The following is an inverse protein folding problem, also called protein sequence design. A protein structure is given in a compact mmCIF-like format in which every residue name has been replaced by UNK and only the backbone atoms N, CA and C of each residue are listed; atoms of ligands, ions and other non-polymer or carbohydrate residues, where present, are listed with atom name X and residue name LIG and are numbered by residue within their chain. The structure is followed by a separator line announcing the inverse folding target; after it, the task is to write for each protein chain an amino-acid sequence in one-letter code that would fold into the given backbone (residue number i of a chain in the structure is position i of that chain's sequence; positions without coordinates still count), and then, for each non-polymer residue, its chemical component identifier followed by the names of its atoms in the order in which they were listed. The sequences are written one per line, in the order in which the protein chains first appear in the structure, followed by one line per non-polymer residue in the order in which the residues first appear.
data_IF_618766927445
#
_entry.id   IF_618766927445
#
_cell.length_a   1.000
_cell.length_b   1.000
_cell.length_c   1.000
_cell.angle_alpha   90.00
_cell.angle_beta   90.00
_cell.angle_gamma   90.00
#
_symmetry.space_group_name_H-M   'P 1'
#
loop_
_entity.id
_entity.type
_entity.pdbx_description
1 polymer ?
#
# COMPACT_ATOMS: atom_id res chain seq x y z
N UNK A 1 -4.95 -27.37 -12.38
CA UNK A 1 -5.03 -27.14 -10.37
C UNK A 1 -5.86 -28.24 -10.22
N UNK A 2 -7.34 -27.70 -10.51
CA UNK A 2 -8.59 -28.08 -9.96
C UNK A 2 -9.27 -29.36 -10.27
N UNK A 3 -8.81 -29.63 -11.21
CA UNK A 3 -8.72 -31.10 -12.05
C UNK A 3 -7.62 -32.31 -11.67
N UNK A 4 -6.50 -31.71 -11.23
CA UNK A 4 -5.06 -32.82 -10.61
C UNK A 4 -5.88 -32.82 -9.72
N UNK A 5 -6.19 -31.89 -8.34
CA UNK A 5 -6.13 -32.25 -7.06
C UNK A 5 -7.59 -33.39 -7.02
N UNK A 6 -8.28 -33.57 -7.43
CA UNK A 6 -9.65 -34.55 -7.70
C UNK A 6 -9.35 -36.15 -8.33
N UNK A 7 -8.45 -36.05 -9.00
CA UNK A 7 -7.61 -36.91 -9.66
C UNK A 7 -6.46 -37.95 -9.19
N UNK A 8 -5.86 -37.10 -8.40
CA UNK A 8 -4.57 -37.68 -7.85
C UNK A 8 -4.96 -37.86 -6.00
N UNK A 9 -5.69 -36.77 -5.73
CA UNK A 9 -5.82 -36.92 -4.04
C UNK A 9 -7.31 -37.39 -3.35
N UNK A 10 -7.67 -38.83 -4.07
CA UNK A 10 -8.75 -39.74 -4.38
C UNK A 10 -8.67 -39.76 -2.69
N UNK A 11 -9.19 -38.66 -2.03
CA UNK A 11 -9.83 -38.80 -0.18
C UNK A 11 -10.60 -37.70 -0.25
N UNK A 12 -11.08 -36.75 -1.08
CA UNK A 12 -11.94 -35.94 -0.89
C UNK A 12 -13.09 -35.89 -1.35
N UNK A 13 -14.13 -36.38 -0.79
CA UNK A 13 -15.77 -36.92 -1.31
C UNK A 13 -16.37 -35.17 -1.79
N UNK A 14 -17.08 -35.58 -2.72
CA UNK A 14 -17.45 -34.40 -3.41
C UNK A 14 -18.20 -33.36 -2.65
N UNK A 15 -18.89 -34.11 -1.44
CA UNK A 15 -19.93 -33.38 -0.27
C UNK A 15 -18.79 -32.21 0.44
N UNK A 16 -17.51 -32.52 0.77
CA UNK A 16 -16.80 -31.55 1.24
C UNK A 16 -15.99 -30.44 0.00
N UNK A 17 -16.31 -30.44 -1.22
CA UNK A 17 -16.02 -29.18 -2.27
C UNK A 17 -17.00 -28.01 -2.16
N UNK A 18 -18.33 -28.08 -1.61
CA UNK A 18 -18.65 -27.15 -1.34
C UNK A 18 -18.55 -26.36 0.30
N UNK A 19 -18.12 -27.35 1.14
CA UNK A 19 -17.66 -26.55 2.30
C UNK A 19 -16.26 -25.50 2.29
N UNK A 20 -15.53 -25.99 1.67
CA UNK A 20 -14.46 -25.18 0.66
C UNK A 20 -14.30 -24.40 0.07
N UNK A 21 -15.23 -24.52 -0.77
CA UNK A 21 -15.52 -23.09 -1.37
C UNK A 21 -15.79 -22.24 -0.68
N UNK A 22 -17.12 -22.81 0.06
CA UNK A 22 -17.82 -21.52 1.26
C UNK A 22 -16.68 -20.64 1.86
N UNK A 23 -15.73 -21.31 2.21
CA UNK A 23 -14.45 -20.60 2.88
C UNK A 23 -13.55 -19.94 2.66
N UNK A 24 -13.36 -20.27 1.23
CA UNK A 24 -12.56 -19.18 0.43
C UNK A 24 -13.50 -17.96 0.00
N UNK A 25 -14.47 -18.34 -0.68
CA UNK A 25 -15.66 -16.81 -1.00
C UNK A 25 -15.66 -16.27 0.16
N UNK A 26 -15.80 -16.99 1.18
CA UNK A 26 -15.99 -15.88 2.60
C UNK A 26 -14.48 -15.47 3.09
N UNK A 27 -13.17 -15.28 2.60
CA UNK A 27 -11.96 -14.53 2.97
C UNK A 27 -12.19 -13.82 1.83
N UNK A 28 -12.59 -14.06 0.15
CA UNK A 28 -12.25 -13.34 -0.73
C UNK A 28 -13.40 -12.19 -0.73
N UNK A 29 -14.07 -12.48 0.12
CA UNK A 29 -15.49 -11.49 0.09
C UNK A 29 -15.19 -10.18 0.83
N UNK A 30 -14.93 -10.84 2.21
CA UNK A 30 -13.91 -9.40 3.12
C UNK A 30 -13.06 -8.51 2.45
N UNK A 31 -11.70 -9.25 1.56
CA UNK A 31 -11.10 -8.95 1.09
C UNK A 31 -11.85 -7.57 -0.04
N UNK A 32 -12.28 -8.05 -0.99
CA UNK A 32 -13.55 -7.12 -2.26
C UNK A 32 -13.80 -6.21 -1.78
N UNK A 33 -14.30 -6.54 -0.37
CA UNK A 33 -15.58 -5.31 -0.24
C UNK A 33 -14.29 -4.11 0.39
N UNK A 34 -12.88 -4.26 1.09
CA UNK A 34 -12.18 -3.23 1.56
C UNK A 34 -11.69 -3.15 -0.02
N UNK A 35 -11.22 -3.32 -0.35
CA UNK A 35 -10.99 -2.86 -2.14
C UNK A 35 -11.42 -1.74 -3.15
N UNK A 36 -12.90 -2.11 -2.76
CA UNK A 36 -13.95 -1.53 -3.31
C UNK A 36 -14.28 -0.26 -2.97
N UNK A 37 -14.38 -0.27 -1.25
CA UNK A 37 -14.68 0.73 -0.57
C UNK A 37 -12.81 2.09 -1.07
N UNK A 38 -11.73 1.12 -0.79
CA UNK A 38 -10.54 2.20 -0.96
C UNK A 38 -10.94 2.98 -2.56
N UNK A 39 -11.14 2.03 -3.78
CA UNK A 39 -11.16 2.41 -5.20
C UNK A 39 -12.10 3.75 -5.00
N UNK A 40 -13.38 3.57 -4.46
CA UNK A 40 -14.46 4.74 -4.27
C UNK A 40 -13.86 5.82 -3.22
N UNK A 41 -13.21 5.66 -2.13
CA UNK A 41 -12.28 6.86 -1.59
C UNK A 41 -11.34 7.49 -2.88
N UNK A 42 -10.28 6.61 -3.29
CA UNK A 42 -9.57 7.05 -4.04
C UNK A 42 -9.51 7.95 -5.22
N UNK A 43 -11.29 7.61 -6.04
CA UNK A 43 -11.91 8.37 -6.68
C UNK A 43 -12.22 9.61 -6.31
N UNK A 44 -12.81 9.49 -5.26
CA UNK A 44 -13.37 10.59 -4.39
C UNK A 44 -12.47 12.02 -4.25
N UNK A 45 -10.91 11.29 -3.76
CA UNK A 45 -9.90 12.00 -3.67
C UNK A 45 -9.27 12.82 -5.08
N UNK A 46 -9.63 12.02 -5.84
CA UNK A 46 -9.16 12.69 -7.59
C UNK A 46 -9.76 13.26 -7.61
N UNK A 47 -11.50 13.06 -7.81
CA UNK A 47 -12.08 14.38 -7.86
C UNK A 47 -12.38 15.99 -6.78
N UNK A 48 -11.67 15.53 -5.54
CA UNK A 48 -11.16 16.67 -4.89
C UNK A 48 -9.71 17.16 -4.91
N UNK A 49 -9.31 16.83 -6.18
CA UNK A 49 -7.62 17.27 -6.26
C UNK A 49 -6.86 17.17 -5.56
N UNK A 50 -6.88 16.05 -4.10
CA UNK A 50 -6.53 16.42 -2.86
C UNK A 50 -4.57 16.24 -3.13
N UNK A 51 -4.12 15.05 -3.85
CA UNK A 51 -2.28 14.99 -4.14
C UNK A 51 -2.28 16.33 -4.99
N UNK A 52 -2.85 16.67 -6.11
CA UNK A 52 -2.81 18.18 -6.73
C UNK A 52 -2.44 19.23 -6.04
N UNK A 53 -3.24 19.26 -5.37
CA UNK A 53 -3.08 20.63 -4.07
C UNK A 53 -2.27 20.53 -3.23
N UNK A 54 -1.83 19.69 -2.58
CA UNK A 54 -0.91 19.52 -1.53
C UNK A 54 0.79 19.76 -2.32
N UNK A 55 0.76 19.00 -3.67
CA UNK A 55 1.82 19.35 -4.68
C UNK A 55 2.53 20.52 -4.55
N UNK A 56 1.06 21.39 -5.39
CA UNK A 56 1.11 22.58 -5.47
C UNK A 56 1.54 24.17 -3.86
N UNK A 57 1.06 22.73 -3.31
CA UNK A 57 1.79 23.39 -1.72
C UNK A 57 2.97 23.45 -1.60
N UNK A 58 3.67 22.63 -1.63
CA UNK A 58 4.79 22.18 -1.91
C UNK A 58 5.91 22.77 -2.63
N UNK A 59 5.40 23.40 -4.05
CA UNK A 59 5.99 23.82 -4.99
C UNK A 59 6.48 24.98 -4.42
N UNK A 60 5.42 25.74 -3.89
CA UNK A 60 5.75 27.32 -3.06
C UNK A 60 6.69 27.29 -2.26
N UNK A 61 6.98 26.14 -0.79
CA UNK A 61 7.56 26.19 0.08
C UNK A 61 9.08 25.80 -0.10
N UNK A 62 9.36 24.68 -1.34
CA UNK A 62 10.41 23.98 -1.13
C UNK A 62 11.46 24.44 -2.51
N UNK A 63 12.62 25.28 -2.79
CA UNK A 63 13.66 25.08 -3.35
C UNK A 63 14.60 23.83 -3.12
N UNK A 64 15.00 23.23 -2.21
CA UNK A 64 15.83 22.47 -1.57
C UNK A 64 15.33 20.75 -1.83
N UNK A 65 16.08 20.01 -2.59
CA UNK A 65 15.53 18.48 -3.33
C UNK A 65 15.63 17.72 -1.83
N UNK A 66 15.92 17.88 -0.64
CA UNK A 66 16.20 17.00 0.21
C UNK A 66 14.77 17.26 1.15
N UNK A 67 13.95 18.29 1.21
CA UNK A 67 13.32 19.08 1.96
C UNK A 67 11.90 18.55 0.89
N UNK A 68 12.01 18.64 -0.24
CA UNK A 68 10.78 18.10 -0.35
C UNK A 68 10.75 16.63 -0.97
N UNK A 69 11.65 15.80 -0.89
CA UNK A 69 11.87 14.01 -0.93
C UNK A 69 11.62 13.90 0.62
N UNK A 70 11.48 14.45 1.43
CA UNK A 70 10.84 14.57 2.98
C UNK A 70 9.39 14.61 3.21
N UNK A 71 9.11 15.81 2.52
CA UNK A 71 7.39 16.39 2.55
C UNK A 71 6.81 14.90 1.69
N UNK A 72 6.91 14.46 0.56
CA UNK A 72 6.49 13.64 -0.27
C UNK A 72 6.23 12.03 0.89
N UNK A 73 7.54 11.81 1.81
CA UNK A 73 7.84 10.87 2.74
C UNK A 73 6.60 10.76 3.43
N UNK A 74 6.51 11.61 4.35
CA UNK A 74 4.99 12.12 5.05
C UNK A 74 4.06 11.65 4.10
N UNK A 75 3.58 12.79 3.34
CA UNK A 75 2.65 12.95 2.62
C UNK A 75 2.25 11.35 2.21
N UNK A 76 3.16 10.74 1.51
CA UNK A 76 2.92 9.26 1.02
C UNK A 76 2.60 8.24 1.83
N UNK A 77 3.09 8.10 3.46
CA UNK A 77 3.19 7.75 4.53
C UNK A 77 1.81 7.87 5.09
N UNK A 78 1.16 8.93 4.78
CA UNK A 78 -0.70 9.43 5.24
C UNK A 78 -1.36 8.89 4.30
N UNK A 79 -0.89 9.40 2.99
CA UNK A 79 -1.95 8.87 2.03
C UNK A 79 -2.21 7.27 1.63
N UNK A 80 -1.04 6.66 1.88
CA UNK A 80 -0.62 4.90 1.72
C UNK A 80 -1.48 3.94 3.04
N UNK A 81 -1.66 4.87 4.38
CA UNK A 81 -2.73 4.38 5.18
C UNK A 81 -3.46 3.96 4.67
N UNK A 82 -4.53 4.99 3.70
CA UNK A 82 -6.23 4.78 3.75
C UNK A 82 -6.19 4.29 2.28
N UNK A 83 -5.65 4.19 1.02
CA UNK A 83 -5.66 3.67 0.25
C UNK A 83 -4.59 2.62 -0.49
N UNK A 84 -5.41 1.91 -1.14
CA UNK A 84 -4.14 0.58 -1.87
C UNK A 84 -3.26 0.99 -2.47
N UNK A 85 -2.15 0.58 -2.59
CA UNK A 85 -0.85 0.62 -3.78
C UNK A 85 -1.50 1.13 -4.99
N UNK A 86 -1.98 0.10 -5.83
CA UNK A 86 -2.32 0.05 -7.06
C UNK A 86 -3.12 1.82 -7.44
N UNK A 87 -4.55 2.22 -7.01
CA UNK A 87 -4.94 3.78 -7.16
C UNK A 87 -3.85 4.55 -6.41
N UNK A 88 -3.17 4.65 -6.06
CA UNK A 88 -2.00 5.64 -4.86
C UNK A 88 -1.27 5.53 -5.96
N UNK A 89 -0.28 4.61 -6.25
CA UNK A 89 0.68 4.42 -7.93
C UNK A 89 0.30 5.59 -8.62
N UNK A 90 -1.34 4.76 -9.56
CA UNK A 90 -1.33 5.07 -10.57
C UNK A 90 -1.78 7.04 -10.67
N UNK A 91 -2.37 7.47 -9.67
CA UNK A 91 -2.51 9.07 -8.96
C UNK A 91 -0.98 9.75 -9.03
N UNK A 92 -0.46 9.12 -7.97
CA UNK A 92 0.89 10.40 -7.49
C UNK A 92 1.61 9.90 -8.69
N UNK A 93 1.88 9.19 -9.67
CA UNK A 93 2.80 8.85 -10.56
C UNK A 93 2.81 10.42 -11.85
N UNK A 94 2.04 10.48 -12.15
CA UNK A 94 2.13 11.74 -13.51
C UNK A 94 1.54 12.37 -12.51
N UNK A 95 1.56 12.66 -11.02
CA UNK A 95 1.40 14.04 -10.40
C UNK A 95 2.92 14.69 -9.54
N UNK A 96 3.42 13.48 -9.24
CA UNK A 96 4.99 14.04 -9.26
C UNK A 96 5.98 14.15 -10.29
N UNK A 97 5.52 13.58 -11.84
CA UNK A 97 6.19 13.40 -12.94
C UNK A 97 7.04 14.73 -13.42
N UNK A 98 6.41 15.59 -13.08
CA UNK A 98 6.22 17.26 -13.66
C UNK A 98 7.63 17.72 -12.88
N UNK A 99 7.36 17.22 -11.62
CA UNK A 99 7.85 18.09 -10.25
C UNK A 99 9.60 17.34 -10.26
N UNK A 100 9.49 16.18 -10.03
CA UNK A 100 11.20 15.33 -10.32
C UNK A 100 12.15 15.99 -11.54
N UNK A 101 11.35 16.26 -12.36
CA UNK A 101 11.94 16.90 -13.87
C UNK A 101 12.16 17.98 -13.74
N UNK A 102 11.54 19.20 -13.25
CA UNK A 102 11.88 20.41 -12.80
C UNK A 102 13.17 20.46 -11.35
N UNK A 103 13.24 19.38 -10.51
CA UNK A 103 13.77 19.20 -9.60
C UNK A 103 15.12 18.66 -10.14
N UNK A 104 15.55 17.51 -10.84
CA UNK A 104 16.55 16.75 -12.30
C UNK A 104 17.02 15.48 -11.29
N UNK A 105 15.71 14.85 -10.59
CA UNK A 105 15.80 13.82 -9.76
C UNK A 105 15.48 12.43 -10.96
N UNK A 106 16.48 11.43 -10.95
CA UNK A 106 15.99 10.72 -12.02
C UNK A 106 14.65 9.62 -11.82
N UNK A 107 13.92 9.72 -12.53
CA UNK A 107 12.57 9.10 -12.25
C UNK A 107 12.29 7.81 -11.62
N UNK A 108 13.81 6.63 -11.97
CA UNK A 108 13.40 5.28 -11.73
C UNK A 108 14.27 5.64 -10.05
N UNK A 109 14.64 6.63 -9.24
CA UNK A 109 15.25 6.47 -8.70
C UNK A 109 13.69 6.96 -7.20
N UNK A 110 13.10 8.06 -7.87
CA UNK A 110 11.38 8.37 -7.14
C UNK A 110 10.76 7.80 -7.04
N UNK A 111 10.58 6.74 -8.60
CA UNK A 111 9.61 5.55 -8.03
C UNK A 111 9.89 4.48 -7.26
N UNK A 112 11.04 4.35 -7.18
CA UNK A 112 11.67 3.07 -5.79
C UNK A 112 11.61 3.45 -4.36
N UNK A 113 11.79 5.40 -4.10
CA UNK A 113 11.61 5.76 -2.96
C UNK A 113 10.08 5.59 -2.53
N UNK A 114 9.20 5.80 -4.23
CA UNK A 114 7.52 6.03 -3.72
C UNK A 114 7.11 4.79 -3.37
N UNK A 115 7.48 3.90 -4.05
CA UNK A 115 7.11 1.91 -3.70
C UNK A 115 7.22 1.78 -2.11
N UNK A 116 8.65 2.18 -1.92
CA UNK A 116 9.05 1.52 -0.52
C UNK A 116 7.76 2.22 0.45
N UNK A 117 7.76 3.98 0.15
CA UNK A 117 7.16 4.38 1.54
C UNK A 117 5.48 3.64 1.22
N UNK A 118 5.15 3.95 0.08
CA UNK A 118 3.67 2.78 -0.14
C UNK A 118 3.77 1.50 0.81
N UNK A 119 4.43 0.94 0.51
CA UNK A 119 4.84 -0.25 1.03
C UNK A 119 4.84 -0.32 2.06
N UNK A 120 5.18 0.84 2.96
CA UNK A 120 5.53 0.87 4.37
C UNK A 120 4.43 1.42 4.76
N UNK A 121 3.62 2.21 4.57
CA UNK A 121 2.16 2.90 4.63
C UNK A 121 1.30 1.84 4.85
N UNK A 122 1.14 0.90 3.92
CA UNK A 122 0.03 -0.35 3.77
C UNK A 122 0.52 -0.92 4.97
N UNK A 123 2.06 -1.24 5.40
CA UNK A 123 1.82 -1.92 7.19
C UNK A 123 2.10 -1.37 8.08
N UNK A 124 2.13 -0.23 8.22
CA UNK A 124 2.46 0.80 9.57
C UNK A 124 0.77 0.89 10.20
N UNK A 125 0.93 0.69 11.41
CA UNK A 125 -0.12 0.49 12.46
C UNK A 125 -0.81 1.93 12.61
N UNK A 126 -1.72 2.32 11.74
CA UNK A 126 -2.74 3.16 12.07
C UNK A 126 -4.47 2.49 11.31
N UNK A 127 -4.13 2.20 9.84
CA UNK A 127 -5.26 1.79 9.83
C UNK A 127 -4.71 1.14 8.03
N UNK A 128 -4.15 0.46 8.14
CA UNK A 128 -3.37 -0.36 6.73
C UNK A 128 -3.99 -1.43 6.36
N UNK A 129 -4.75 -1.10 5.14
CA UNK A 129 -5.59 -2.25 4.20
C UNK A 129 -5.08 -3.77 4.02
N UNK A 130 -3.43 -3.83 3.57
CA UNK A 130 -3.23 -4.72 3.28
C UNK A 130 -3.17 -5.73 5.19
N UNK A 131 -2.48 -5.25 5.88
CA UNK A 131 -3.22 -5.71 7.46
C UNK A 131 -4.29 -5.93 7.51
N UNK A 132 -5.06 -5.50 7.57
CA UNK A 132 -6.25 -5.87 7.63
C UNK A 132 -6.97 -6.99 6.92
N UNK A 133 -6.29 -6.91 5.61
CA UNK A 133 -6.49 -7.99 4.75
C UNK A 133 -5.85 -9.16 5.11
N UNK A 134 -4.51 -9.29 5.95
CA UNK A 134 -3.53 -10.56 5.99
C UNK A 134 -4.04 -10.62 7.57
N UNK A 135 -4.60 -9.71 9.12
CA UNK A 135 -4.84 -10.40 10.03
C UNK A 135 -6.82 -11.17 9.57
N UNK A 136 -7.66 -10.44 8.91
CA UNK A 136 -9.00 -11.25 8.11
C UNK A 136 -8.26 -12.83 7.79
N UNK A 137 -7.44 -13.09 7.09
CA UNK A 137 -7.21 -14.02 6.20
C UNK A 137 -6.31 -14.94 7.21
N UNK A 138 -5.65 -14.74 8.33
CA UNK A 138 -4.57 -15.21 9.46
C UNK A 138 -5.22 -15.70 10.60
N UNK A 139 -6.58 -14.74 11.11
CA UNK A 139 -7.33 -14.99 11.73
C UNK A 139 -6.75 -14.13 13.43
N UNK A 140 -5.77 -13.59 13.36
CA UNK A 140 -5.49 -12.82 14.58
C UNK A 140 -5.99 -11.54 14.55
N UNK A 141 -5.44 -11.16 15.84
CA UNK A 141 -6.51 -9.77 16.38
C UNK A 141 -5.25 -8.42 15.60
N UNK A 142 -6.06 -7.61 14.70
CA UNK A 142 -5.40 -6.67 14.71
C UNK A 142 -4.74 -5.90 15.80
N UNK A 143 -4.85 -6.03 16.87
CA UNK A 143 -3.88 -5.71 17.94
C UNK A 143 -2.47 -6.14 18.42
N UNK A 144 -2.96 -7.63 18.14
CA UNK A 144 -1.58 -8.18 18.44
C UNK A 144 -0.28 -7.87 16.99
N UNK A 145 -1.19 -8.08 15.56
CA UNK A 145 -0.74 -7.82 14.71
C UNK A 145 0.16 -6.49 14.86
N UNK A 146 -0.49 -5.65 15.28
CA UNK A 146 -0.06 -3.87 15.52
C UNK A 146 1.01 -3.86 16.59
N UNK A 147 0.47 -4.72 17.51
CA UNK A 147 1.98 -4.77 18.70
C UNK A 147 2.60 -5.29 18.05
N UNK A 148 3.15 -6.05 17.65
CA UNK A 148 4.29 -6.34 16.73
C UNK A 148 5.02 -5.88 15.99
N UNK A 149 4.36 -5.32 14.93
CA UNK A 149 5.11 -4.45 13.39
C UNK A 149 5.16 -2.67 14.38
N UNK A 150 5.15 -2.99 15.43
CA UNK A 150 5.02 -1.51 16.37
C UNK A 150 6.96 -1.26 16.49
N UNK A 151 7.83 -2.38 16.43
CA UNK A 151 9.41 -2.51 16.58
C UNK A 151 9.39 -2.43 15.41
N UNK A 152 8.49 -2.82 14.01
CA UNK A 152 9.73 -2.81 12.52
C UNK A 152 9.19 -1.66 12.19
N UNK A 153 7.84 -0.83 12.43
CA UNK A 153 7.52 0.41 11.62
C UNK A 153 8.76 1.24 12.49
N UNK A 154 9.05 1.74 13.75
CA UNK A 154 10.10 2.52 14.26
C UNK A 154 11.48 2.14 13.46
N UNK A 155 12.00 1.19 13.28
CA UNK A 155 12.86 0.30 12.77
C UNK A 155 13.49 0.42 11.94
N UNK A 156 12.32 1.02 10.81
CA UNK A 156 12.24 1.05 9.55
C UNK A 156 12.02 2.38 9.22
N UNK A 157 11.14 3.49 10.12
CA UNK A 157 11.43 4.45 9.51
C UNK A 157 12.61 5.85 10.49
N UNK A 158 13.92 4.51 11.12
CA UNK A 158 14.50 5.00 11.54
C UNK A 158 16.37 4.79 10.53
N UNK A 159 15.77 3.66 9.92
CA UNK A 159 16.79 3.27 9.30
C UNK A 159 16.59 3.35 7.36
N UNK A 160 15.20 3.63 7.26
CA UNK A 160 14.98 3.39 5.34
C UNK A 160 15.10 4.10 4.72
N UNK A 161 15.35 5.04 5.01
CA UNK A 161 15.97 6.57 3.88
C UNK A 161 17.00 6.56 3.54
N UNK A 162 18.51 6.30 4.15
CA UNK A 162 19.40 6.77 3.68
C UNK A 162 20.23 5.43 2.93
N UNK A 163 19.53 4.81 1.95
CA UNK A 163 20.87 4.40 1.05
C UNK A 163 21.65 4.89 0.45
N UNK A 164 22.90 4.84 0.40
CA UNK A 164 24.25 5.81 0.02
C UNK A 164 24.16 5.40 -1.62
N UNK A 165 24.48 6.76 -2.54
CA UNK A 165 24.15 5.56 -3.93
C UNK A 165 25.54 5.02 -4.31
N UNK A 166 25.89 3.96 -3.69
CA UNK A 166 27.40 3.95 -4.10
C UNK A 166 27.29 1.76 -3.70
N UNK A 167 27.00 0.99 -4.11
CA UNK A 167 26.58 -0.45 -4.63
C UNK A 167 26.61 -0.67 -5.93
#
# INVERSE_FOLDING_TARGET
AFLVTFLVYRDYHWSELPRMVHRVVKTVSMVMMLIGFSVAFGYMMTLMQIPAKITYFFLNISDNKYAFLFMVNILLLVLGTFMDLAPMLLICTPIFMPIIAKLGIHPVHFGMVMILNLGIGLITPPVGPTLFVGCAVGKVTMEQVSKELWPCCRRMHANGIYYPPDA
#
